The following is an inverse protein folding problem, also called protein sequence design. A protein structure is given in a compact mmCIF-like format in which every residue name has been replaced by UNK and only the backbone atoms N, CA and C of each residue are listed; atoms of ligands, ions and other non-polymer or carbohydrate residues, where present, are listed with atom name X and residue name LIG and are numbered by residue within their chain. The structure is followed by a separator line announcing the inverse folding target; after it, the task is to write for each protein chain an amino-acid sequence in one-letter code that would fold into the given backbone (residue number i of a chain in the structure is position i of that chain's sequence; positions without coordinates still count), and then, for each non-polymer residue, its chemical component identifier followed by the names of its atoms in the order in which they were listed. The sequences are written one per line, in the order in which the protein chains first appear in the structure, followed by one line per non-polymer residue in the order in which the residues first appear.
data_IF_823057535173
#
_entry.id   IF_823057535173
#
_cell.length_a   1.000
_cell.length_b   1.000
_cell.length_c   1.000
_cell.angle_alpha   90.00
_cell.angle_beta   90.00
_cell.angle_gamma   90.00
#
_symmetry.space_group_name_H-M   'P 1'
#
loop_
_entity.id
_entity.type
_entity.pdbx_description
1 polymer ?
#
# COMPACT_ATOMS: atom_id res chain seq x y z
N UNK A 1 0.41 -18.60 -24.47
CA UNK A 1 -0.12 -19.48 -23.70
C UNK A 1 0.92 -19.52 -22.38
N UNK A 2 0.44 -19.12 -21.42
CA UNK A 2 0.82 -18.86 -20.14
C UNK A 2 2.41 -19.14 -19.60
N UNK A 3 2.44 -20.74 -20.04
CA UNK A 3 3.21 -21.46 -20.40
C UNK A 3 4.90 -20.66 -20.89
N UNK A 4 4.54 -20.20 -21.90
CA UNK A 4 5.46 -19.91 -22.53
C UNK A 4 6.01 -18.19 -22.43
N UNK A 5 5.14 -17.55 -21.34
CA UNK A 5 5.87 -16.51 -20.40
C UNK A 5 6.62 -16.62 -19.62
N UNK A 6 6.41 -18.12 -18.59
CA UNK A 6 7.56 -18.63 -17.47
C UNK A 6 8.50 -18.61 -18.36
N UNK A 7 8.84 -19.12 -19.71
CA UNK A 7 10.54 -19.91 -20.01
C UNK A 7 10.85 -18.91 -20.18
N UNK A 8 10.90 -17.18 -20.15
CA UNK A 8 11.97 -16.20 -19.95
C UNK A 8 12.72 -16.23 -19.06
N UNK A 9 11.71 -16.20 -17.99
CA UNK A 9 11.65 -16.35 -16.15
C UNK A 9 12.92 -17.58 -15.56
N UNK A 10 12.65 -18.27 -16.26
CA UNK A 10 13.41 -19.59 -16.07
C UNK A 10 14.39 -19.56 -16.39
N UNK A 11 14.90 -18.89 -17.48
CA UNK A 11 16.26 -19.42 -18.94
C UNK A 11 16.93 -17.84 -17.64
N UNK A 12 16.32 -17.00 -17.14
CA UNK A 12 16.96 -15.82 -16.81
C UNK A 12 17.33 -16.32 -15.18
N UNK A 13 17.05 -17.48 -14.70
CA UNK A 13 17.11 -17.60 -13.54
C UNK A 13 16.30 -17.46 -12.28
N UNK A 14 15.02 -16.27 -12.63
CA UNK A 14 14.05 -15.83 -11.83
C UNK A 14 12.97 -17.06 -11.10
N UNK A 15 12.91 -17.96 -12.12
CA UNK A 15 12.16 -19.19 -11.69
C UNK A 15 12.96 -20.30 -11.22
N UNK A 16 12.68 -21.28 -10.82
CA UNK A 16 13.15 -22.75 -11.05
C UNK A 16 12.06 -23.70 -11.62
N UNK A 17 11.71 -24.53 -12.67
CA UNK A 17 10.80 -24.80 -12.72
C UNK A 17 11.07 -26.69 -11.87
N UNK A 18 10.38 -27.14 -11.27
CA UNK A 18 10.41 -28.64 -10.60
C UNK A 18 9.67 -29.02 -11.03
N UNK A 19 9.12 -30.09 -12.07
CA UNK A 19 8.07 -30.47 -12.72
C UNK A 19 6.88 -29.88 -12.92
N UNK A 20 5.77 -29.73 -12.48
CA UNK A 20 4.53 -29.10 -12.86
C UNK A 20 4.63 -27.68 -12.03
N UNK A 21 5.29 -27.58 -10.83
CA UNK A 21 5.64 -26.22 -9.66
C UNK A 21 6.49 -25.38 -10.09
N UNK A 22 6.39 -24.08 -10.01
CA UNK A 22 7.57 -23.30 -10.03
C UNK A 22 7.97 -22.81 -9.12
N UNK A 23 9.48 -22.56 -8.55
CA UNK A 23 9.63 -21.58 -7.59
C UNK A 23 10.46 -20.50 -7.81
N UNK A 24 10.60 -19.50 -6.90
CA UNK A 24 11.69 -18.53 -7.34
C UNK A 24 12.98 -19.09 -7.05
N UNK A 25 14.12 -18.44 -8.13
CA UNK A 25 15.18 -18.68 -8.19
C UNK A 25 15.70 -17.68 -7.99
N UNK A 26 17.36 -18.48 -7.79
CA UNK A 26 18.56 -17.29 -6.78
C UNK A 26 18.30 -16.04 -7.70
N UNK A 27 18.16 -15.46 -9.00
CA UNK A 27 17.96 -13.91 -9.27
C UNK A 27 17.20 -13.12 -8.66
N UNK A 28 15.74 -13.90 -8.34
CA UNK A 28 14.65 -13.53 -7.91
C UNK A 28 15.34 -12.94 -6.36
N UNK A 29 15.70 -13.89 -5.47
CA UNK A 29 16.34 -13.75 -3.88
C UNK A 29 17.44 -12.45 -4.34
N UNK A 30 18.22 -12.06 -5.47
CA UNK A 30 18.47 -11.46 -5.41
C UNK A 30 18.52 -9.83 -5.81
N UNK A 31 17.13 -9.66 -6.74
CA UNK A 31 16.95 -8.96 -7.22
C UNK A 31 16.24 -8.44 -6.00
N UNK A 32 15.85 -9.02 -4.65
CA UNK A 32 14.83 -8.46 -3.82
C UNK A 32 15.95 -8.03 -2.80
N UNK A 33 17.10 -8.71 -2.47
CA UNK A 33 18.07 -7.82 -2.14
C UNK A 33 18.26 -6.72 -2.19
N UNK A 34 18.66 -6.91 -4.14
CA UNK A 34 18.99 -5.20 -3.92
C UNK A 34 17.99 -3.86 -3.87
N UNK A 35 17.18 -4.51 -4.47
CA UNK A 35 15.68 -3.78 -3.83
C UNK A 35 15.75 -3.82 -2.49
N UNK A 36 15.73 -4.46 -1.36
CA UNK A 36 15.70 -4.05 -0.35
C UNK A 36 16.73 -2.87 0.16
N UNK A 37 18.02 -3.62 -0.45
CA UNK A 37 19.10 -2.47 -0.07
C UNK A 37 19.10 -1.13 -0.43
N UNK A 38 18.41 -0.79 -1.88
CA UNK A 38 18.28 0.57 -2.96
C UNK A 38 16.47 1.39 -1.95
N UNK A 39 16.06 0.88 -1.79
CA UNK A 39 14.61 0.47 -0.60
C UNK A 39 15.35 1.03 0.72
N UNK A 40 16.36 1.59 0.88
CA UNK A 40 16.64 1.89 2.16
C UNK A 40 16.19 2.71 2.55
N UNK A 41 14.47 2.30 3.01
CA UNK A 41 14.14 2.65 4.52
C UNK A 41 14.56 3.33 5.37
N UNK A 42 14.86 4.20 5.86
CA UNK A 42 16.25 4.71 7.12
C UNK A 42 15.66 3.39 7.82
N UNK A 43 16.67 2.63 8.89
CA UNK A 43 16.91 1.99 9.39
C UNK A 43 15.85 2.79 10.48
N UNK A 44 16.13 4.14 10.74
CA UNK A 44 15.20 5.03 11.70
C UNK A 44 13.80 5.00 11.51
N UNK A 45 13.03 4.96 9.99
CA UNK A 45 11.64 4.75 9.84
C UNK A 45 11.18 3.47 10.14
N UNK A 46 11.71 2.34 10.35
CA UNK A 46 11.47 0.71 11.13
C UNK A 46 11.07 1.01 12.74
N UNK A 47 12.01 2.10 12.94
CA UNK A 47 11.97 2.04 14.61
C UNK A 47 10.75 3.05 15.26
N UNK A 48 10.48 3.50 13.86
CA UNK A 48 9.10 4.58 14.33
C UNK A 48 7.95 3.97 14.17
N UNK A 49 7.89 2.92 13.14
CA UNK A 49 6.54 1.80 13.33
C UNK A 49 6.49 1.33 14.49
N UNK A 50 7.55 0.68 14.47
CA UNK A 50 8.08 -0.46 15.47
C UNK A 50 7.17 0.37 16.85
N UNK A 51 7.95 1.61 16.96
CA UNK A 51 7.39 2.21 18.54
C UNK A 51 5.74 2.75 18.41
N UNK A 52 5.29 2.76 17.16
CA UNK A 52 3.95 2.95 16.87
C UNK A 52 3.23 2.10 17.74
N UNK A 53 3.23 0.89 16.76
CA UNK A 53 2.85 0.17 16.64
C UNK A 53 2.68 -1.06 18.73
N UNK A 54 3.89 -0.35 19.24
CA UNK A 54 4.03 -0.97 20.44
C UNK A 54 2.93 0.26 21.27
N UNK A 55 3.31 1.69 21.16
CA UNK A 55 1.94 2.22 21.78
C UNK A 55 1.17 2.62 21.42
N UNK A 56 0.25 1.47 20.51
CA UNK A 56 -1.00 1.94 19.80
C UNK A 56 -1.73 0.07 20.26
N UNK A 57 -0.58 -0.75 20.06
CA UNK A 57 -0.95 -2.27 20.54
C UNK A 57 -1.46 -2.54 19.05
N UNK A 58 -1.23 -1.60 17.96
CA UNK A 58 -2.12 -2.29 16.66
C UNK A 58 -1.31 -2.47 15.55
N UNK A 59 -1.70 -2.53 14.65
CA UNK A 59 -0.90 -2.77 13.46
C UNK A 59 -0.19 -1.28 12.78
N UNK A 60 0.72 -1.53 12.69
CA UNK A 60 1.43 0.10 12.19
C UNK A 60 2.07 -0.91 10.86
N UNK A 61 2.00 0.22 9.60
CA UNK A 61 2.23 -0.22 8.08
C UNK A 61 2.60 1.19 7.49
N UNK A 62 3.40 0.96 6.39
CA UNK A 62 3.83 1.90 5.79
C UNK A 62 3.22 1.96 4.54
N UNK A 63 2.67 3.11 3.86
CA UNK A 63 2.31 2.13 2.36
C UNK A 63 3.11 3.73 1.15
N UNK A 64 3.29 2.98 0.35
CA UNK A 64 3.60 3.89 -0.52
C UNK A 64 2.97 4.19 -2.17
N UNK A 65 2.48 5.01 -2.66
CA UNK A 65 1.93 4.81 -4.20
C UNK A 65 2.50 4.20 -5.03
N UNK A 66 1.55 2.69 -5.38
CA UNK A 66 2.05 2.55 -6.60
C UNK A 66 1.27 3.38 -8.35
N UNK A 67 2.24 4.17 -8.67
CA UNK A 67 1.56 5.26 -9.49
C UNK A 67 0.84 4.39 -11.11
N UNK A 68 1.61 3.61 -11.63
CA UNK A 68 1.17 2.67 -12.20
C UNK A 68 -0.07 1.44 -12.36
N UNK A 69 -0.10 1.26 -11.47
CA UNK A 69 -1.28 0.56 -10.67
C UNK A 69 -2.04 1.23 -10.33
N UNK A 70 -2.04 2.40 -9.55
CA UNK A 70 -2.81 3.60 -8.79
C UNK A 70 -3.33 3.12 -7.55
N UNK A 71 -2.68 2.49 -7.30
CA UNK A 71 -2.81 1.63 -5.76
C UNK A 71 -1.45 1.91 -4.34
N UNK A 72 -2.22 1.81 -3.50
CA UNK A 72 -1.08 1.72 -2.41
C UNK A 72 -0.72 0.21 -2.44
N UNK A 73 0.37 0.62 -1.71
CA UNK A 73 1.17 -0.62 -1.36
C UNK A 73 1.72 -0.78 -0.14
N UNK A 74 1.72 -1.77 0.76
CA UNK A 74 2.31 -1.55 1.50
C UNK A 74 3.76 -2.17 1.38
N UNK A 75 4.53 -1.55 2.05
CA UNK A 75 6.21 -1.82 1.62
C UNK A 75 7.25 -1.65 3.44
N UNK A 76 6.49 -1.78 4.21
CA UNK A 76 6.75 -2.08 5.54
C UNK A 76 5.45 -2.60 6.63
N UNK A 77 5.39 -3.48 7.68
CA UNK A 77 4.47 -3.20 8.53
C UNK A 77 4.82 -4.27 9.83
N UNK A 78 4.56 -3.91 10.85
CA UNK A 78 4.26 -4.46 12.23
C UNK A 78 3.23 -5.22 12.67
N UNK A 79 3.04 -5.81 13.26
CA UNK A 79 1.65 -6.50 13.23
C UNK A 79 1.25 -6.44 14.92
N UNK A 80 0.03 -6.09 14.90
CA UNK A 80 -0.37 -6.21 16.37
C UNK A 80 -0.34 -7.41 17.32
N UNK A 81 -0.01 -7.27 18.22
CA UNK A 81 0.13 -8.49 19.09
C UNK A 81 -1.39 -9.50 19.67
N UNK A 82 -2.14 -8.42 18.75
CA UNK A 82 -3.85 -8.90 19.41
C UNK A 82 -4.24 -9.76 18.72
N UNK A 83 -4.72 -11.12 19.42
CA UNK A 83 -5.31 -11.98 18.84
C UNK A 83 -6.23 -12.01 17.29
N UNK A 84 -7.35 -10.89 17.76
CA UNK A 84 -8.13 -10.09 16.66
C UNK A 84 -7.48 -8.62 15.89
N UNK A 85 -6.86 -9.20 14.83
CA UNK A 85 -6.50 -7.54 14.19
C UNK A 85 -5.95 -7.87 12.44
N UNK A 86 -5.99 -6.76 11.90
CA UNK A 86 -6.20 -6.58 10.85
C UNK A 86 -4.77 -7.18 10.23
N UNK A 87 -4.96 -8.05 9.37
CA UNK A 87 -3.24 -8.46 8.98
C UNK A 87 -2.93 -7.66 7.78
N UNK A 88 -2.06 -6.93 7.77
CA UNK A 88 -1.16 -5.36 6.96
C UNK A 88 -0.29 -6.86 6.85
N UNK A 89 0.31 -6.87 5.42
CA UNK A 89 1.50 -7.46 5.17
C UNK A 89 2.35 -7.07 3.78
N UNK A 90 3.38 -6.90 4.19
CA UNK A 90 4.45 -6.23 2.53
C UNK A 90 3.82 -7.09 1.75
N UNK A 91 3.77 -5.92 0.65
CA UNK A 91 3.65 -6.26 -0.87
C UNK A 91 1.58 -6.05 -0.88
N UNK A 92 0.97 -5.78 0.05
CA UNK A 92 -0.58 -6.07 0.03
C UNK A 92 -0.75 -4.46 -0.51
N UNK A 93 -1.34 -4.46 -1.40
CA UNK A 93 -1.96 -3.37 -1.94
C UNK A 93 -3.87 -3.49 -1.88
N UNK A 94 -3.96 -2.05 -2.33
CA UNK A 94 -5.49 -2.00 -1.92
C UNK A 94 -5.70 -0.29 -2.79
N UNK A 95 -7.34 -0.12 -3.19
CA UNK A 95 -7.83 0.89 -3.98
C UNK A 95 -7.40 2.20 -3.05
N UNK A 96 -7.21 3.54 -3.81
CA UNK A 96 -6.28 4.79 -3.11
C UNK A 96 -7.99 5.40 -2.36
N UNK A 97 -9.13 5.39 -3.31
CA UNK A 97 -10.33 5.74 -2.56
C UNK A 97 -11.09 5.05 -1.37
N UNK A 98 -10.56 4.32 -0.84
CA UNK A 98 -11.68 2.81 -0.13
C UNK A 98 -10.89 2.97 1.60
N UNK A 99 -9.59 3.43 1.51
CA UNK A 99 -8.72 3.39 2.50
C UNK A 99 -7.85 4.79 3.64
N UNK A 100 -7.54 4.61 4.55
CA UNK A 100 -7.11 5.51 5.19
C UNK A 100 -5.58 6.09 4.37
N UNK A 101 -4.65 5.06 3.86
CA UNK A 101 -3.47 5.34 3.45
C UNK A 101 -3.64 5.72 1.98
N UNK A 102 -4.55 5.01 1.69
CA UNK A 102 -4.92 5.31 -0.14
C UNK A 102 -5.25 6.89 -0.27
N UNK A 103 -6.19 7.23 0.82
CA UNK A 103 -6.91 8.47 0.85
C UNK A 103 -5.29 9.68 1.16
N UNK A 104 -4.68 9.34 2.17
CA UNK A 104 -4.08 10.17 2.16
C UNK A 104 -2.62 10.70 1.31
N UNK A 105 -2.46 9.01 0.39
CA UNK A 105 -1.50 9.33 -0.37
C UNK A 105 -2.13 10.17 -1.64
N UNK A 106 -3.68 9.60 -2.27
CA UNK A 106 -3.73 10.67 -2.93
C UNK A 106 -4.23 12.08 -3.00
N UNK A 107 -4.29 12.13 -1.46
CA UNK A 107 -4.75 14.13 -1.26
C UNK A 107 -3.22 14.51 -1.31
N UNK A 108 -2.03 14.14 -1.32
CA UNK A 108 -0.82 14.94 -1.66
C UNK A 108 -0.22 14.66 -2.94
N UNK A 109 -1.02 14.20 -3.77
CA UNK A 109 -0.79 13.76 -5.30
C UNK A 109 -1.11 15.70 -5.68
N UNK A 110 0.03 15.61 -6.94
CA UNK A 110 -0.41 16.82 -7.96
C UNK A 110 -2.31 16.67 -8.34
N UNK A 111 -3.29 17.59 -8.69
CA UNK A 111 -4.42 18.21 -8.68
C UNK A 111 -4.58 17.08 -10.04
N UNK A 112 -4.17 17.26 -10.77
CA UNK A 112 -4.29 16.54 -12.38
C UNK A 112 -3.96 14.88 -11.97
N UNK A 113 -3.68 14.41 -11.07
CA UNK A 113 -3.66 12.63 -11.09
C UNK A 113 -4.62 12.43 -9.81
N UNK A 114 -4.70 13.62 -9.08
CA UNK A 114 -6.13 13.27 -8.18
C UNK A 114 -7.36 13.27 -9.30
N UNK A 115 -7.44 14.41 -9.47
CA UNK A 115 -8.54 14.81 -10.82
C UNK A 115 -8.35 13.48 -11.95
N UNK A 116 -7.53 12.97 -12.93
CA UNK A 116 -7.53 11.55 -13.33
C UNK A 116 -7.71 10.34 -12.77
N UNK A 117 -7.58 9.78 -11.28
CA UNK A 117 -8.03 9.01 -10.74
C UNK A 117 -9.37 8.98 -10.62
N UNK A 118 -9.63 9.91 -9.98
CA UNK A 118 -11.80 10.19 -9.31
C UNK A 118 -12.20 9.93 -11.10
N UNK A 119 -11.84 10.38 -11.54
CA UNK A 119 -12.35 10.55 -13.02
C UNK A 119 -12.64 8.84 -13.95
N UNK A 120 -11.69 8.44 -13.49
CA UNK A 120 -11.45 7.36 -14.26
C UNK A 120 -11.34 6.01 -13.53
N UNK A 121 -11.00 6.33 -12.39
CA UNK A 121 -10.86 4.78 -11.34
C UNK A 121 -12.59 4.22 -10.72
N UNK A 122 -12.65 2.63 -11.13
CA UNK A 122 -13.58 1.76 -10.56
C UNK A 122 -13.72 1.52 -9.38
N UNK A 123 -15.33 3.15 -8.69
CA UNK A 123 -15.05 3.33 -7.07
C UNK A 123 -16.34 2.46 -7.22
N UNK A 124 -16.02 0.56 -6.88
CA UNK A 124 -16.80 -0.20 -6.62
C UNK A 124 -17.04 -0.36 -4.87
N UNK A 125 -18.14 -0.46 -4.31
CA UNK A 125 -18.74 -1.02 -2.84
C UNK A 125 -17.26 -2.35 -2.25
N UNK A 126 -16.90 -2.00 -1.89
CA UNK A 126 -15.94 -2.84 -1.08
C UNK A 126 -16.82 -3.97 0.24
N UNK A 127 -17.62 -2.86 0.94
CA UNK A 127 -18.35 -2.44 1.81
C UNK A 127 -19.60 -1.74 1.99
N UNK A 128 -20.32 -2.26 2.86
CA UNK A 128 -21.59 -0.91 2.38
C UNK A 128 -21.53 0.06 2.76
N UNK A 129 -20.28 0.46 3.65
CA UNK A 129 -19.89 1.53 4.07
C UNK A 129 -18.73 2.31 3.35
N UNK A 130 -18.20 1.81 2.28
CA UNK A 130 -17.54 2.18 1.49
C UNK A 130 -18.26 3.50 0.64
N UNK A 131 -17.27 4.50 0.75
CA UNK A 131 -17.76 5.92 -0.07
C UNK A 131 -17.52 5.80 -1.67
N UNK A 132 -18.32 5.93 -2.30
CA UNK A 132 -18.50 5.45 -4.10
C UNK A 132 -18.75 6.68 -5.12
N UNK A 133 -18.91 7.89 -3.96
CA UNK A 133 -19.52 9.12 -4.36
C UNK A 133 -17.88 9.79 -4.75
N UNK A 134 -17.60 10.22 -5.74
CA UNK A 134 -16.54 11.40 -6.62
C UNK A 134 -16.49 12.72 -6.14
N UNK A 135 -17.53 13.34 -5.81
CA UNK A 135 -18.08 14.44 -5.29
C UNK A 135 -17.17 14.70 -3.62
N UNK A 136 -17.57 13.65 -2.62
CA UNK A 136 -17.45 12.98 -1.44
C UNK A 136 -16.18 13.20 -1.27
N UNK A 137 -15.21 12.22 -2.50
CA UNK A 137 -13.94 11.59 -2.34
C UNK A 137 -13.46 13.35 -2.30
N UNK A 138 -13.64 13.95 -3.60
CA UNK A 138 -12.34 15.35 -3.38
C UNK A 138 -13.08 15.96 -2.42
N UNK A 139 -13.83 16.21 -1.51
CA UNK A 139 -13.86 17.16 -0.26
C UNK A 139 -13.09 16.27 0.93
N UNK A 140 -13.52 14.78 0.27
CA UNK A 140 -12.43 14.06 1.92
C UNK A 140 -10.82 14.35 1.45
N UNK A 141 -10.04 14.30 0.24
CA UNK A 141 -9.19 14.23 0.17
C UNK A 141 -8.67 15.81 0.37
N UNK A 142 -9.36 16.64 -0.04
CA UNK A 142 -9.16 18.04 0.46
C UNK A 142 -8.69 18.40 2.17
N UNK A 143 -10.06 17.97 2.67
CA UNK A 143 -9.89 17.23 4.33
C UNK A 143 -8.51 16.60 4.55
N UNK A 144 -8.22 15.64 4.05
CA UNK A 144 -7.17 14.43 4.74
C UNK A 144 -5.50 15.87 4.35
N UNK A 145 -5.55 16.43 3.24
CA UNK A 145 -4.61 17.58 3.12
C UNK A 145 -4.59 18.63 3.99
N UNK A 146 -5.33 19.15 4.38
CA UNK A 146 -5.49 20.50 5.33
C UNK A 146 -5.52 20.03 6.95
N UNK A 147 -5.84 18.48 7.29
CA UNK A 147 -5.66 18.09 8.38
C UNK A 147 -4.50 17.38 8.88
N UNK A 148 -3.68 16.81 8.22
CA UNK A 148 -2.51 16.05 7.53
C UNK A 148 -2.85 14.88 8.19
N UNK A 149 -3.65 14.31 8.35
CA UNK A 149 -4.35 12.80 8.56
C UNK A 149 -5.65 12.38 7.56
N UNK A 150 -6.02 11.21 7.36
CA UNK A 150 -7.04 10.47 7.47
C UNK A 150 -7.80 9.38 8.44
N UNK A 151 -8.77 9.27 8.88
CA UNK A 151 -9.65 8.22 9.49
C UNK A 151 -10.87 7.69 8.27
N UNK A 152 -10.71 6.11 8.80
CA UNK A 152 -11.14 5.66 7.75
C UNK A 152 -12.09 4.15 8.78
N UNK A 153 -13.21 3.97 8.78
CA UNK A 153 -13.92 3.19 9.47
C UNK A 153 -15.16 2.73 8.47
N UNK A 154 -14.77 0.50 8.61
CA UNK A 154 -15.51 -0.33 7.66
C UNK A 154 -15.64 0.17 6.41
N UNK A 155 -14.56 1.06 5.73
CA UNK A 155 -14.63 1.49 4.29
C UNK A 155 -14.29 0.14 3.37
N UNK A 156 -12.81 -0.30 3.75
CA UNK A 156 -12.11 -1.32 3.18
C UNK A 156 -12.46 -2.77 3.79
N UNK A 157 -12.95 -3.07 4.85
CA UNK A 157 -13.30 -4.16 5.52
C UNK A 157 -14.08 -4.02 6.53
N UNK A 158 -15.47 -4.52 6.95
CA UNK A 158 -16.10 -4.82 7.65
C UNK A 158 -15.39 -4.84 9.35
N UNK A 159 -16.00 -4.10 10.20
CA UNK A 159 -15.34 -3.85 11.59
C UNK A 159 -13.87 -3.21 11.41
N UNK A 160 -13.45 -2.82 10.64
CA UNK A 160 -12.12 -1.99 10.50
C UNK A 160 -11.86 -1.03 10.52
N UNK A 161 -11.04 -0.20 11.52
CA UNK A 161 -10.47 0.89 11.13
C UNK A 161 -9.09 1.22 11.32
N UNK A 162 -8.58 2.50 10.87
CA UNK A 162 -7.30 2.75 10.12
C UNK A 162 -6.79 4.33 9.87
N UNK A 163 -6.32 4.91 11.00
CA UNK A 163 -5.55 5.91 10.82
C UNK A 163 -4.60 5.83 9.76
N UNK A 164 -3.97 7.15 9.05
CA UNK A 164 -3.16 7.12 8.06
C UNK A 164 -2.56 8.88 8.28
N UNK A 165 -1.20 8.95 8.08
CA UNK A 165 -0.67 10.14 7.92
C UNK A 165 0.51 10.14 6.86
N UNK A 166 1.10 11.62 6.33
CA UNK A 166 2.08 11.22 5.57
C UNK A 166 2.88 11.13 6.21
N UNK A 167 4.31 10.59 5.31
CA UNK A 167 5.74 10.75 5.71
C UNK A 167 6.17 11.11 4.52
N UNK A 168 6.82 12.65 4.62
CA UNK A 168 7.83 13.06 3.34
C UNK A 168 9.00 12.76 3.24
N UNK A 169 9.45 12.50 2.49
CA UNK A 169 11.24 12.51 2.01
C UNK A 169 11.61 13.98 2.10
N UNK A 170 13.27 13.66 2.30
CA UNK A 170 13.47 15.26 1.95
C UNK A 170 13.41 16.08 1.12
N UNK A 171 12.98 15.57 -0.32
CA UNK A 171 12.29 16.41 -1.52
C UNK A 171 10.94 16.77 -1.13
N UNK A 172 10.39 16.47 -0.16
CA UNK A 172 8.97 17.12 0.23
C UNK A 172 7.78 16.14 -0.20
N UNK A 173 8.32 15.34 -1.31
CA UNK A 173 7.65 14.27 -1.60
C UNK A 173 6.64 13.03 -0.80
N UNK A 174 5.91 12.80 -0.82
CA UNK A 174 4.87 11.90 0.04
C UNK A 174 5.48 10.26 -0.35
#
# INVERSE_FOLDING_TARGET
TFLNSLKPLVMEGFLIAEGNLYRLGPRAFRLAADVSSAWSLPRTLRGYIFSLAERTQETAALAVLDFEMRRFVYIDAIESPQPVRYASRIGMSGPLYATAAGRVLLAYQPAAFQDAYIDNAKLAPITPLTNTDRGVLRRQLAEARDQGYWLSGGEAGAGSAAAAAPVFGPDGAI
#
